data_IF_451291218809
#
_entry.id   IF_451291218809
#
_cell.length_a   1.000
_cell.length_b   1.000
_cell.length_c   1.000
_cell.angle_alpha   90.00
_cell.angle_beta   90.00
_cell.angle_gamma   90.00
#
_symmetry.space_group_name_H-M   'P 1'
#
loop_
_entity.id
_entity.type
_entity.pdbx_description
1 polymer ?
#
# COMPACT_ATOMS: atom_id res chain seq x y z
N UNK A 1 22.81 -5.19 -14.57
CA UNK A 1 22.44 -4.61 -15.50
C UNK A 1 22.32 -3.13 -14.55
N UNK A 2 23.39 -2.31 -14.50
CA UNK A 2 23.21 -1.26 -13.99
C UNK A 2 23.04 -0.04 -15.24
N UNK A 3 22.09 0.86 -15.04
CA UNK A 3 21.51 2.11 -16.44
C UNK A 3 22.35 2.99 -15.18
N UNK A 4 22.62 3.54 -15.11
CA UNK A 4 22.83 5.42 -15.48
C UNK A 4 21.51 6.27 -15.12
N UNK A 5 21.30 6.97 -14.50
CA UNK A 5 20.02 7.62 -14.59
C UNK A 5 20.06 8.55 -15.94
N UNK A 6 21.43 9.00 -16.86
CA UNK A 6 21.59 10.11 -17.71
C UNK A 6 21.31 9.19 -19.24
N UNK A 7 21.41 7.69 -19.21
CA UNK A 7 21.46 7.02 -19.88
C UNK A 7 20.16 6.41 -19.85
N UNK A 8 19.40 7.09 -19.10
CA UNK A 8 17.60 6.23 -19.35
C UNK A 8 16.98 6.70 -20.40
N UNK A 9 16.34 6.10 -21.50
CA UNK A 9 15.71 6.38 -22.14
C UNK A 9 14.15 7.25 -21.86
N UNK A 10 14.74 9.03 -22.19
CA UNK A 10 13.88 9.76 -21.87
C UNK A 10 12.45 9.71 -22.23
N UNK A 11 11.76 8.86 -23.24
CA UNK A 11 10.32 8.68 -23.48
C UNK A 11 9.80 7.28 -22.44
N UNK A 12 10.90 7.18 -21.18
CA UNK A 12 10.54 6.01 -20.88
C UNK A 12 9.51 6.49 -20.10
N UNK A 13 8.35 5.77 -19.53
CA UNK A 13 7.32 5.85 -18.66
C UNK A 13 7.48 4.64 -17.73
N UNK A 14 7.82 5.49 -16.36
CA UNK A 14 8.41 5.10 -15.07
C UNK A 14 7.10 5.03 -14.67
N UNK A 15 6.37 3.97 -14.39
CA UNK A 15 5.24 3.86 -13.09
C UNK A 15 5.09 4.27 -11.80
N UNK A 16 7.19 4.05 -11.42
CA UNK A 16 6.76 3.42 -9.77
C UNK A 16 8.63 3.21 -10.36
N UNK A 17 9.55 3.55 -9.15
CA UNK A 17 10.52 3.73 -8.61
C UNK A 17 10.97 3.30 -7.17
N UNK A 18 11.79 2.67 -7.02
CA UNK A 18 11.98 2.18 -5.41
C UNK A 18 13.56 2.37 -5.01
N UNK A 19 13.41 2.99 -3.50
CA UNK A 19 14.81 2.73 -2.85
C UNK A 19 14.67 1.33 -2.13
N UNK A 20 15.92 0.78 -1.87
CA UNK A 20 15.77 -0.97 -1.83
C UNK A 20 17.56 -0.77 -1.06
N UNK A 21 17.42 -0.85 0.12
CA UNK A 21 18.48 -1.64 1.06
C UNK A 21 18.56 -2.38 2.09
N UNK A 22 19.43 -2.38 3.29
CA UNK A 22 19.16 -3.06 4.69
C UNK A 22 18.17 -1.73 5.26
N UNK A 23 17.19 -2.61 6.25
CA UNK A 23 15.98 -1.54 7.20
C UNK A 23 16.90 -0.26 7.52
N UNK A 24 17.59 -0.73 8.52
CA UNK A 24 18.37 0.93 9.26
C UNK A 24 18.70 2.06 7.95
N UNK A 25 19.69 1.43 7.36
CA UNK A 25 20.26 2.27 6.30
C UNK A 25 19.23 2.92 5.45
N UNK A 26 18.10 2.33 5.21
CA UNK A 26 16.82 2.73 4.22
C UNK A 26 15.96 3.74 5.27
N UNK A 27 16.12 3.38 6.23
CA UNK A 27 15.26 4.54 7.34
C UNK A 27 15.90 5.59 7.32
N UNK A 28 17.30 5.41 7.32
CA UNK A 28 18.30 6.93 7.35
C UNK A 28 17.76 7.49 6.26
N UNK A 29 17.96 7.00 5.26
CA UNK A 29 17.71 7.58 4.13
C UNK A 29 16.25 8.06 4.45
N UNK A 30 15.53 7.89 4.20
CA UNK A 30 13.87 8.02 4.14
C UNK A 30 13.88 9.13 5.18
N UNK A 31 14.41 9.19 6.60
CA UNK A 31 14.84 10.28 7.05
C UNK A 31 15.60 11.79 6.60
N UNK A 32 15.96 11.46 5.52
CA UNK A 32 16.72 12.56 4.80
C UNK A 32 16.18 13.16 3.33
N UNK A 33 14.94 12.57 3.46
CA UNK A 33 14.25 12.79 2.02
C UNK A 33 13.43 14.12 2.46
N UNK A 34 13.35 15.23 1.77
CA UNK A 34 12.80 16.63 2.01
C UNK A 34 11.02 16.20 2.07
N UNK A 35 10.92 17.17 2.81
CA UNK A 35 9.55 17.45 2.98
C UNK A 35 8.17 17.16 1.60
N UNK A 36 8.82 18.16 1.04
CA UNK A 36 8.51 18.72 -0.47
C UNK A 36 8.63 17.52 -1.31
N UNK A 37 9.32 16.74 -1.09
CA UNK A 37 9.67 15.33 -2.34
C UNK A 37 8.15 14.41 -1.92
N UNK A 38 7.86 14.88 -0.17
CA UNK A 38 6.95 13.25 0.11
C UNK A 38 5.61 14.64 -0.43
N UNK A 39 5.52 15.49 -0.51
CA UNK A 39 4.82 16.45 -1.01
C UNK A 39 4.01 16.25 -2.05
N UNK A 40 4.97 16.21 -3.32
CA UNK A 40 5.14 15.89 -4.93
C UNK A 40 5.23 14.51 -4.60
N UNK A 41 5.33 13.53 -4.56
CA UNK A 41 5.01 12.12 -4.98
C UNK A 41 4.63 11.18 -3.61
N UNK A 42 3.93 9.88 -3.88
CA UNK A 42 3.46 9.18 -3.11
C UNK A 42 5.02 8.38 -2.34
N UNK A 43 5.39 8.46 -0.85
CA UNK A 43 6.50 7.89 -0.58
C UNK A 43 5.88 7.34 0.57
N UNK A 44 6.41 5.50 0.65
CA UNK A 44 5.59 4.59 1.46
C UNK A 44 6.36 3.76 1.74
N UNK A 45 6.23 3.00 2.71
CA UNK A 45 7.11 1.65 3.09
C UNK A 45 6.10 0.38 2.58
N UNK A 46 6.81 -0.78 1.85
CA UNK A 46 5.88 -1.78 1.75
C UNK A 46 6.42 -2.98 2.36
N UNK A 47 7.74 -2.92 2.66
CA UNK A 47 8.62 -3.72 3.38
C UNK A 47 9.30 -3.15 4.24
N UNK A 48 10.07 -3.73 4.86
CA UNK A 48 11.27 -3.06 5.92
C UNK A 48 12.65 -2.48 5.10
N UNK A 49 12.51 -3.11 4.39
CA UNK A 49 13.43 -2.93 3.00
C UNK A 49 13.38 -1.96 1.51
N UNK A 50 12.08 -2.06 1.73
CA UNK A 50 11.69 -1.43 0.71
C UNK A 50 10.58 0.12 0.59
N UNK A 51 11.26 1.04 0.00
CA UNK A 51 10.22 2.60 -0.08
C UNK A 51 9.79 2.50 -1.82
N UNK A 52 8.47 2.60 -1.80
CA UNK A 52 8.46 2.84 -3.16
C UNK A 52 8.02 4.26 -3.13
N UNK A 53 8.16 4.99 -4.54
CA UNK A 53 8.09 6.45 -5.23
C UNK A 53 6.92 6.20 -6.18
N UNK A 54 6.42 6.96 -6.38
CA UNK A 54 4.76 6.67 -7.29
C UNK A 54 4.19 7.89 -7.75
N UNK A 55 3.40 8.62 -8.53
CA UNK A 55 2.78 9.59 -9.09
C UNK A 55 1.99 10.02 -7.95
N UNK A 56 1.88 11.20 -7.27
CA UNK A 56 1.17 11.44 -6.18
C UNK A 56 -0.56 11.33 -6.46
N UNK A 57 -0.82 11.14 -7.46
CA UNK A 57 -2.42 11.06 -7.61
C UNK A 57 -2.24 9.49 -7.80
N UNK A 58 -1.49 8.52 -7.45
CA UNK A 58 -2.25 7.31 -7.36
C UNK A 58 -1.59 6.55 -5.62
N UNK A 59 -1.85 5.88 -5.87
CA UNK A 59 -2.32 4.55 -4.27
C UNK A 59 -3.18 3.57 -4.52
N UNK A 60 -2.69 2.52 -3.59
CA UNK A 60 -4.07 1.55 -3.76
C UNK A 60 -5.34 1.61 -3.62
N UNK A 61 -5.77 2.71 -2.46
CA UNK A 61 -7.23 3.50 -2.58
C UNK A 61 -7.52 4.09 -3.57
N UNK A 62 -6.95 5.06 -4.56
CA UNK A 62 -7.23 5.36 -5.73
C UNK A 62 -7.70 4.63 -6.82
N UNK A 63 -7.07 3.31 -6.85
CA UNK A 63 -6.83 2.28 -7.93
C UNK A 63 -8.43 1.44 -7.20
N UNK A 64 -8.48 0.99 -6.02
CA UNK A 64 -9.51 0.39 -5.45
C UNK A 64 -10.76 1.60 -6.07
N UNK A 65 -11.04 2.51 -5.58
CA UNK A 65 -12.48 3.62 -5.66
C UNK A 65 -12.14 3.68 -7.82
N UNK A 66 -11.03 4.21 -8.16
CA UNK A 66 -11.51 3.77 -9.53
C UNK A 66 -12.07 2.81 -10.23
N UNK A 67 -11.62 1.62 -9.72
CA UNK A 67 -12.67 -0.02 -10.55
C UNK A 67 -13.98 -0.06 -9.94
N UNK A 68 -14.15 0.55 -8.34
CA UNK A 68 -15.54 0.70 -7.85
C UNK A 68 -16.52 1.92 -8.94
N UNK A 69 -16.24 2.55 -8.70
CA UNK A 69 -16.46 4.10 -9.66
C UNK A 69 -16.81 3.04 -11.00
N UNK A 70 -15.93 2.33 -11.73
CA UNK A 70 -16.28 1.50 -13.22
C UNK A 70 -17.55 0.71 -13.11
N UNK A 71 -17.52 0.20 -12.10
CA UNK A 71 -18.43 -1.53 -11.64
C UNK A 71 -19.60 -0.83 -11.06
N UNK A 72 -19.90 0.27 -10.83
CA UNK A 72 -21.00 1.21 -9.90
C UNK A 72 -21.17 0.51 -8.12
N UNK A 73 -19.95 -0.22 -8.12
CA UNK A 73 -20.08 -0.79 -6.43
C UNK A 73 -19.90 0.46 -5.97
N UNK A 74 -20.38 0.50 -5.04
CA UNK A 74 -20.02 1.27 -3.77
C UNK A 74 -19.48 1.03 -2.12
N UNK A 75 -18.95 1.99 -1.77
CA UNK A 75 -17.56 1.48 -1.04
C UNK A 75 -17.96 0.73 0.01
N UNK A 76 -19.31 0.64 1.10
CA UNK A 76 -19.74 -0.11 1.34
C UNK A 76 -20.11 -1.58 1.04
N UNK A 77 -19.57 -1.91 -0.18
CA UNK A 77 -19.91 -3.27 -0.73
C UNK A 77 -18.65 -3.46 -1.01
N UNK A 78 -17.56 -3.37 -0.51
CA UNK A 78 -16.19 -3.64 -0.90
C UNK A 78 -15.51 -4.26 0.46
N UNK A 79 -14.76 -5.00 0.52
CA UNK A 79 -13.86 -5.41 1.59
C UNK A 79 -12.20 -5.69 0.62
N UNK A 80 -11.16 -4.66 2.11
CA UNK A 80 -10.09 -4.66 1.25
C UNK A 80 -8.94 -5.65 3.18
N UNK A 81 -8.41 -6.39 2.58
CA UNK A 81 -7.65 -6.88 3.15
C UNK A 81 -5.83 -6.35 2.71
N UNK A 82 -5.45 -5.90 4.04
CA UNK A 82 -3.64 -5.59 4.00
C UNK A 82 -3.00 -5.82 5.33
N UNK A 83 -1.81 -5.62 5.11
CA UNK A 83 -0.41 -5.33 6.47
C UNK A 83 0.55 -4.52 6.52
N UNK A 84 0.61 -3.70 5.36
CA UNK A 84 1.37 -2.52 5.42
C UNK A 84 0.67 -1.22 5.00
N UNK A 85 2.23 -0.61 5.47
CA UNK A 85 1.85 1.26 5.13
C UNK A 85 0.68 1.44 3.49
N UNK A 86 1.11 0.91 2.58
CA UNK A 86 0.54 0.96 1.54
C UNK A 86 -0.67 0.43 1.15
N UNK A 87 -1.18 0.09 2.25
CA UNK A 87 -2.26 -0.42 2.42
C UNK A 87 -3.64 0.30 3.31
N UNK A 88 -3.03 1.40 3.69
CA UNK A 88 -4.12 2.12 4.78
C UNK A 88 -4.74 2.64 3.98
N UNK A 89 -4.55 3.21 3.03
CA UNK A 89 -5.39 4.17 1.63
C UNK A 89 -6.44 3.29 1.39
N UNK A 90 -6.79 2.08 1.06
CA UNK A 90 -7.60 0.94 0.54
C UNK A 90 -8.57 0.30 1.45
N UNK A 91 -8.30 -0.07 3.10
CA UNK A 91 -8.53 -0.33 4.30
C UNK A 91 -9.73 0.76 4.60
N UNK A 92 -9.10 2.24 4.50
CA UNK A 92 -9.69 3.10 5.14
C UNK A 92 -10.86 3.41 3.72
N UNK A 93 -10.93 3.47 2.80
CA UNK A 93 -11.60 3.28 1.73
C UNK A 93 -13.09 2.37 1.84
N UNK A 94 -12.19 1.54 2.09
CA UNK A 94 -13.52 0.11 2.14
C UNK A 94 -14.57 0.10 3.19
N UNK A 95 -15.93 -0.36 3.03
CA UNK A 95 -16.71 -0.24 3.69
C UNK A 95 -16.35 -1.85 5.38
N UNK A 96 -15.47 -2.52 4.87
CA UNK A 96 -15.19 -3.29 5.78
C UNK A 96 -13.51 -3.38 5.04
N UNK A 97 -12.36 -2.19 5.74
CA UNK A 97 -11.38 -2.69 6.26
C UNK A 97 -11.03 -3.57 7.39
N UNK A 98 -10.64 -4.63 6.61
CA UNK A 98 -9.40 -5.48 7.40
C UNK A 98 -7.56 -5.33 7.77
N UNK A 99 -7.29 -5.66 8.40
CA UNK A 99 -5.79 -5.70 8.74
C UNK A 99 -5.54 -7.07 9.28
N UNK A 100 -4.58 -7.92 8.89
CA UNK A 100 -3.75 -9.14 8.80
C UNK A 100 -3.20 -8.81 10.74
N UNK A 101 -3.26 -10.06 11.39
CA UNK A 101 -2.38 -10.33 12.60
C UNK A 101 -1.34 -9.66 12.54
N UNK A 102 -0.62 -10.09 11.48
CA UNK A 102 1.06 -9.59 11.38
C UNK A 102 0.81 -8.15 10.28
N UNK A 103 -0.28 -7.41 10.61
CA UNK A 103 -0.31 -6.02 10.18
C UNK A 103 0.59 -5.22 10.86
N UNK A 104 1.24 -4.10 10.43
CA UNK A 104 2.06 -2.80 11.11
C UNK A 104 0.98 -1.99 12.12
N UNK A 105 1.38 -1.52 13.28
CA UNK A 105 0.25 -1.20 14.19
C UNK A 105 -0.56 -0.10 13.84
N UNK A 106 -0.10 0.52 12.65
CA UNK A 106 -1.02 2.10 11.50
C UNK A 106 -1.85 1.22 10.61
N UNK A 107 -1.78 -0.27 10.56
CA UNK A 107 -3.08 -0.72 9.29
C UNK A 107 -3.76 -1.34 10.56
N UNK A 108 -3.60 -1.70 11.51
CA UNK A 108 -4.24 -2.70 12.38
C UNK A 108 -4.96 -1.13 13.21
N UNK A 109 -5.16 -0.20 13.52
CA UNK A 109 -5.74 0.96 13.86
C UNK A 109 -6.67 1.49 12.52
N UNK A 110 -6.18 1.90 11.75
CA UNK A 110 -7.25 2.15 10.25
C UNK A 110 -8.32 1.61 10.09
N UNK A 111 -7.98 -0.12 10.37
CA UNK A 111 -9.09 -1.63 10.04
C UNK A 111 -9.93 -1.18 10.84
N UNK A 112 -11.31 -1.82 10.39
CA UNK A 112 -12.39 -2.18 10.87
C UNK A 112 -12.60 -3.67 11.45
N UNK A 113 -11.90 -4.61 11.49
CA UNK A 113 -11.39 -6.04 11.73
C UNK A 113 -10.08 -6.25 11.65
N UNK A 114 -9.50 -7.29 12.77
CA UNK A 114 -8.40 -7.44 12.45
C UNK A 114 -8.32 -9.41 12.43
N UNK A 115 -8.22 -9.57 11.25
CA UNK A 115 -8.69 -11.21 10.75
C UNK A 115 -6.91 -11.80 11.57
N UNK A 116 -6.82 -13.40 10.91
CA UNK A 116 -5.77 -13.84 11.86
C UNK A 116 -4.21 -13.69 11.14
N UNK A 117 -3.38 -14.27 11.27
CA UNK A 117 -2.17 -13.81 10.46
C UNK A 117 -2.03 -15.01 9.12
N UNK A 118 -1.17 -14.55 8.29
CA UNK A 118 -1.10 -14.73 6.70
C UNK A 118 -0.53 -16.50 6.82
N UNK A 119 -0.04 -16.61 8.31
CA UNK A 119 0.43 -17.76 8.47
C UNK A 119 -0.82 -19.01 8.65
N UNK A 120 -1.63 -18.35 8.88
CA UNK A 120 -2.83 -18.89 9.67
C UNK A 120 -4.67 -18.53 8.73
N UNK A 121 -4.20 -18.78 7.61
CA UNK A 121 -5.07 -18.33 6.77
C UNK A 121 -5.80 -17.69 6.62
N UNK A 122 -5.20 -16.06 7.54
CA UNK A 122 -6.36 -14.77 7.92
C UNK A 122 -7.35 -14.47 6.49
N UNK A 123 -7.03 -14.30 5.56
CA UNK A 123 -7.53 -14.12 4.01
C UNK A 123 -8.70 -14.42 4.13
N UNK A 124 -8.69 -16.13 4.27
CA UNK A 124 -9.73 -17.06 3.95
C UNK A 124 -11.11 -16.88 5.37
N UNK A 125 -10.28 -16.57 6.88
CA UNK A 125 -11.22 -16.20 7.69
C UNK A 125 -11.67 -15.02 7.56
N UNK A 126 -11.27 -13.81 6.61
CA UNK A 126 -12.10 -12.90 6.79
C UNK A 126 -13.53 -12.95 5.60
N UNK A 127 -12.68 -13.83 4.55
CA UNK A 127 -13.46 -14.11 3.57
C UNK A 127 -15.08 -15.19 4.02
N UNK A 128 -14.85 -15.83 4.91
CA UNK A 128 -15.83 -16.91 5.56
C UNK A 128 -16.51 -15.77 6.18
N UNK A 129 -15.98 -14.92 7.22
CA UNK A 129 -16.86 -14.11 8.45
C UNK A 129 -18.06 -13.40 7.50
N UNK A 130 -17.72 -12.62 6.33
CA UNK A 130 -17.95 -11.20 5.53
C UNK A 130 -18.82 -11.90 4.59
N UNK A 131 -18.61 -12.97 4.30
CA UNK A 131 -18.81 -13.24 2.17
C UNK A 131 -19.79 -14.39 2.55
N UNK A 132 -19.50 -15.81 3.11
CA UNK A 132 -19.63 -16.82 2.85
C UNK A 132 -20.62 -17.84 4.09
N UNK A 133 -20.78 -16.35 5.66
CA UNK A 133 -21.52 -16.89 6.46
C UNK A 133 -22.86 -16.73 6.36
#
# INVERSE_FOLDING_TARGET
MFCEAEKMDPEIQLLKVMMIDEPAILDQAIARIPAEVKEKYTVLKSAPYFLEILDKRVNKGTGVKSLADALGIKPEEIMAIGDQENDIAMIEFAGVGVAMDNAIPAVKEAANFITKSNLEDGVAFAIEKYVLA
#
